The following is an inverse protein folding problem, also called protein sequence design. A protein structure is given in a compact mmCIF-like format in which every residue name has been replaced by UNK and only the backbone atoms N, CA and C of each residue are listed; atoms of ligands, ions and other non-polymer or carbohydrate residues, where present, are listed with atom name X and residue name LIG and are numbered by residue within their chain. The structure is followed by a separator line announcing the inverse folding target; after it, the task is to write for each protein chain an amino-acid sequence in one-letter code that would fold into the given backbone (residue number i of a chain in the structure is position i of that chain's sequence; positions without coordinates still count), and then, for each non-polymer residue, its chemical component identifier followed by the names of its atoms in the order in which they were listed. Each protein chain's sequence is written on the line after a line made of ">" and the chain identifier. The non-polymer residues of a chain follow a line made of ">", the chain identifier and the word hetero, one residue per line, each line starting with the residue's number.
data_IF_553403598951
#
_entry.id   IF_553403598951
#
_cell.length_a   1.000
_cell.length_b   1.000
_cell.length_c   1.000
_cell.angle_alpha   90.00
_cell.angle_beta   90.00
_cell.angle_gamma   90.00
#
_symmetry.space_group_name_H-M   'P 1'
#
loop_
_entity.id
_entity.type
_entity.pdbx_description
1 polymer ?
#
# COMPACT_ATOMS: atom_id res chain seq x y z
N UNK A 1 -0.45 -22.41 -2.89
CA UNK A 1 -1.35 -22.15 -3.22
C UNK A 1 -1.39 -22.40 -4.69
N UNK A 2 -2.91 -22.51 -4.72
CA UNK A 2 -3.26 -22.65 -6.60
C UNK A 2 -3.29 -21.58 -7.27
N UNK A 3 -2.56 -21.14 -8.53
CA UNK A 3 -2.47 -20.21 -8.96
C UNK A 3 -3.22 -19.75 -10.50
N UNK A 4 -4.14 -18.79 -10.03
CA UNK A 4 -5.08 -19.03 -11.30
C UNK A 4 -5.08 -17.51 -11.97
N UNK A 5 -5.08 -16.06 -10.95
CA UNK A 5 -4.84 -14.62 -11.62
C UNK A 5 -3.63 -14.04 -11.90
N UNK A 6 -2.77 -14.93 -11.87
CA UNK A 6 -1.24 -14.69 -12.17
C UNK A 6 -0.45 -15.57 -13.04
N UNK A 7 0.85 -15.23 -13.51
CA UNK A 7 1.88 -15.85 -14.42
C UNK A 7 3.16 -15.28 -13.50
N UNK A 8 3.98 -16.55 -13.66
CA UNK A 8 5.33 -16.01 -12.65
C UNK A 8 6.19 -15.42 -13.97
N UNK A 9 6.77 -13.83 -13.46
CA UNK A 9 7.74 -13.60 -14.19
C UNK A 9 9.16 -14.17 -13.79
N UNK A 10 9.58 -13.82 -15.50
CA UNK A 10 11.07 -13.74 -15.28
C UNK A 10 11.68 -13.89 -14.73
N UNK A 11 12.48 -14.16 -14.29
CA UNK A 11 13.87 -13.74 -12.63
C UNK A 11 15.07 -13.03 -13.84
N UNK A 12 15.14 -13.29 -15.39
CA UNK A 12 15.97 -12.39 -16.04
C UNK A 12 15.67 -10.96 -16.06
N UNK A 13 14.11 -10.90 -15.80
CA UNK A 13 13.99 -9.45 -16.41
C UNK A 13 13.84 -8.33 -15.38
N UNK A 14 14.44 -8.39 -13.92
CA UNK A 14 14.18 -8.15 -12.65
C UNK A 14 15.29 -7.87 -12.14
N UNK A 15 15.99 -7.11 -11.26
CA UNK A 15 17.00 -7.31 -10.19
C UNK A 15 16.32 -7.34 -8.62
N UNK A 16 17.23 -8.02 -7.67
CA UNK A 16 16.84 -8.33 -6.43
C UNK A 16 17.34 -7.86 -5.61
N UNK A 17 18.61 -8.00 -6.12
CA UNK A 17 19.79 -7.52 -5.03
C UNK A 17 19.71 -8.70 -4.32
N UNK A 18 19.51 -9.91 -3.49
CA UNK A 18 19.22 -10.84 -3.28
C UNK A 18 18.48 -10.48 -1.62
N UNK A 19 17.33 -9.17 -1.63
CA UNK A 19 16.51 -8.65 -1.17
C UNK A 19 14.91 -9.58 -1.17
N UNK A 20 14.74 -10.57 -1.77
CA UNK A 20 13.84 -11.57 -1.64
C UNK A 20 14.06 -13.08 -1.88
N UNK A 21 15.66 -13.21 -1.57
CA UNK A 21 16.28 -14.74 -2.01
C UNK A 21 14.82 -16.47 -1.62
N UNK A 22 14.32 -16.55 -2.43
CA UNK A 22 13.30 -17.84 -1.59
C UNK A 22 12.51 -17.15 -2.37
N UNK A 23 11.80 -16.18 -3.08
CA UNK A 23 10.31 -15.73 -3.16
C UNK A 23 10.29 -15.56 -4.37
N UNK A 24 9.53 -16.17 -5.22
CA UNK A 24 9.15 -16.15 -6.98
C UNK A 24 8.33 -14.54 -6.71
N UNK A 25 8.84 -13.86 -8.01
CA UNK A 25 7.83 -12.60 -8.53
C UNK A 25 6.84 -13.24 -8.93
N UNK A 26 5.46 -12.86 -8.95
CA UNK A 26 4.38 -13.09 -10.06
C UNK A 26 3.33 -11.78 -9.58
N UNK A 27 2.57 -11.52 -11.12
CA UNK A 27 2.01 -10.87 -11.67
C UNK A 27 0.61 -10.68 -11.79
N UNK A 28 -0.27 -10.14 -11.77
CA UNK A 28 -1.48 -10.83 -12.12
C UNK A 28 -1.65 -10.41 -13.59
N UNK A 29 -2.76 -11.51 -14.25
CA UNK A 29 -3.05 -11.42 -15.51
C UNK A 29 -3.73 -10.43 -15.86
N UNK A 30 -4.59 -9.68 -15.04
CA UNK A 30 -5.36 -8.08 -15.67
C UNK A 30 -4.69 -7.21 -15.63
N UNK A 31 -4.35 -6.91 -17.01
CA UNK A 31 -3.39 -5.40 -17.73
C UNK A 31 -4.18 -4.34 -17.06
N UNK A 32 -5.26 -3.93 -16.69
CA UNK A 32 -6.20 -2.84 -16.77
C UNK A 32 -6.96 -2.86 -15.36
N UNK A 33 -7.04 -3.48 -14.80
CA UNK A 33 -7.61 -3.27 -13.48
C UNK A 33 -7.00 -2.24 -12.34
N UNK A 34 -5.63 -2.24 -12.03
CA UNK A 34 -4.81 -1.17 -11.54
C UNK A 34 -4.62 -0.05 -11.93
N UNK A 35 -4.80 -0.05 -13.10
CA UNK A 35 -4.33 1.15 -14.06
C UNK A 35 -5.85 2.16 -14.03
N UNK A 36 -6.98 1.58 -14.17
CA UNK A 36 -8.28 1.90 -13.73
C UNK A 36 -8.72 2.02 -12.36
N UNK A 37 -8.33 1.78 -11.84
CA UNK A 37 -8.73 2.13 -10.20
C UNK A 37 -8.39 3.33 -10.00
N UNK A 38 -6.75 3.41 -10.28
CA UNK A 38 -5.30 4.31 -9.57
C UNK A 38 -5.98 5.52 -10.55
N UNK A 39 -6.13 5.26 -11.69
CA UNK A 39 -6.89 6.71 -12.52
C UNK A 39 -8.25 7.49 -11.64
N UNK A 40 -8.95 6.62 -11.55
CA UNK A 40 -10.48 6.76 -10.77
C UNK A 40 -10.23 7.51 -9.52
N UNK A 41 -9.27 6.85 -9.11
CA UNK A 41 -9.14 7.64 -7.41
C UNK A 41 -8.49 9.03 -7.62
N UNK A 42 -7.40 9.31 -8.43
CA UNK A 42 -7.11 10.12 -8.87
C UNK A 42 -7.65 10.85 -9.27
N UNK A 43 -8.48 11.29 -9.80
CA UNK A 43 -10.01 11.98 -10.71
C UNK A 43 -10.73 12.24 -9.32
N UNK A 44 -11.04 11.27 -8.69
CA UNK A 44 -11.56 11.91 -7.37
C UNK A 44 -11.35 12.42 -6.16
N UNK A 45 -9.84 12.26 -6.40
CA UNK A 45 -9.64 13.36 -5.32
C UNK A 45 -9.14 14.61 -6.05
N UNK A 46 -9.27 15.09 -7.20
CA UNK A 46 -9.12 16.12 -7.59
C UNK A 46 -9.90 16.52 -7.98
N UNK A 47 -11.19 15.96 -7.58
CA UNK A 47 -12.19 16.59 -7.86
C UNK A 47 -13.10 17.02 -6.38
N UNK A 48 -12.55 16.41 -5.75
CA UNK A 48 -13.29 16.63 -4.31
C UNK A 48 -12.38 16.87 -3.14
N UNK A 49 -11.20 17.05 -3.21
CA UNK A 49 -9.90 17.30 -2.62
C UNK A 49 -9.17 18.63 -2.58
N UNK A 50 -8.40 18.24 -4.20
CA UNK A 50 -7.18 19.46 -4.20
C UNK A 50 -7.05 19.17 -5.92
N UNK A 51 -6.24 19.99 -6.37
CA UNK A 51 -6.10 19.33 -7.97
C UNK A 51 -4.44 18.93 -7.98
N UNK A 52 -4.58 17.40 -8.60
CA UNK A 52 -3.60 16.72 -8.72
C UNK A 52 -2.65 16.68 -9.99
N UNK A 53 -1.46 16.87 -10.33
CA UNK A 53 -0.85 17.49 -11.35
C UNK A 53 0.34 16.04 -11.52
N UNK A 54 0.13 15.34 -12.23
CA UNK A 54 1.34 14.08 -12.93
C UNK A 54 1.35 12.92 -11.64
N UNK A 55 0.42 13.06 -10.64
CA UNK A 55 1.08 11.77 -9.46
C UNK A 55 1.45 10.79 -9.69
N UNK A 56 2.41 10.23 -9.07
CA UNK A 56 2.78 9.03 -9.05
C UNK A 56 2.68 8.16 -7.76
N UNK A 57 1.70 7.73 -7.72
CA UNK A 57 1.17 6.54 -7.01
C UNK A 57 1.60 4.96 -7.01
N UNK A 58 0.75 3.99 -6.84
CA UNK A 58 0.87 3.07 -7.50
C UNK A 58 0.92 2.35 -8.68
N UNK A 59 0.94 3.05 -10.19
CA UNK A 59 1.19 2.92 -11.12
C UNK A 59 3.10 2.39 -11.24
N UNK A 60 3.12 1.45 -11.71
CA UNK A 60 4.92 1.14 -12.62
C UNK A 60 4.50 0.48 -13.89
N UNK A 61 5.80 0.53 -14.55
CA UNK A 61 5.91 -0.16 -15.97
C UNK A 61 7.21 -0.85 -15.76
N UNK A 62 7.24 -1.95 -16.37
CA UNK A 62 6.04 -2.71 -16.32
C UNK A 62 5.23 -3.58 -14.86
N UNK A 63 6.01 -2.73 -14.09
CA UNK A 63 5.38 -3.56 -12.60
C UNK A 63 4.45 -2.23 -12.00
N UNK A 64 3.21 -2.72 -12.09
CA UNK A 64 2.51 -2.07 -11.07
C UNK A 64 2.10 -2.13 -9.84
N UNK A 65 2.81 -1.89 -8.40
CA UNK A 65 2.53 -2.41 -7.28
C UNK A 65 1.24 -3.54 -6.88
N UNK A 66 0.41 -3.17 -6.85
CA UNK A 66 -1.00 -3.86 -6.41
C UNK A 66 -0.92 -4.71 -7.00
N UNK A 67 -0.66 -5.14 -8.80
CA UNK A 67 -0.47 -6.43 -9.60
C UNK A 67 0.67 -7.48 -9.50
N UNK A 68 1.70 -6.63 -8.36
CA UNK A 68 2.99 -7.78 -8.20
C UNK A 68 3.12 -8.15 -6.73
N UNK A 69 2.07 -7.01 -5.77
CA UNK A 69 2.25 -7.39 -4.50
C UNK A 69 1.23 -8.33 -3.88
N UNK A 70 0.01 -8.59 -4.68
CA UNK A 70 -1.18 -9.41 -4.63
C UNK A 70 -2.07 -10.00 -5.48
N UNK A 71 -0.34 -10.83 -6.35
CA UNK A 71 -0.85 -11.05 -7.56
C UNK A 71 -1.82 -11.72 -8.07
N UNK A 72 -2.51 -12.55 -7.13
CA UNK A 72 -3.56 -13.92 -7.11
C UNK A 72 -4.64 -13.02 -6.47
N UNK A 73 -5.42 -11.81 -6.84
CA UNK A 73 -6.22 -11.05 -6.30
C UNK A 73 -7.23 -11.50 -7.32
N UNK A 74 -8.50 -11.62 -7.15
CA UNK A 74 -9.92 -12.43 -7.89
C UNK A 74 -9.84 -11.36 -8.92
N UNK A 75 -10.72 -11.84 -10.01
CA UNK A 75 -11.34 -11.12 -11.24
C UNK A 75 -12.16 -10.47 -10.79
N UNK A 76 -12.08 -9.43 -10.95
CA UNK A 76 -13.48 -7.91 -10.57
C UNK A 76 -13.17 -7.33 -8.95
N UNK A 77 -12.23 -7.72 -8.72
CA UNK A 77 -11.57 -6.96 -7.29
C UNK A 77 -9.86 -6.31 -7.26
N UNK A 78 -9.80 -6.29 -8.26
CA UNK A 78 -8.38 -5.72 -9.32
C UNK A 78 -8.06 -3.96 -8.43
N UNK A 79 -9.35 -3.32 -9.24
CA UNK A 79 -10.14 -1.96 -9.64
C UNK A 79 -10.20 -1.32 -8.16
N UNK A 80 -11.16 -2.14 -7.18
CA UNK A 80 -11.31 -1.10 -5.94
C UNK A 80 -10.18 -1.47 -5.00
N UNK A 81 -9.38 -2.37 -5.09
CA UNK A 81 -8.23 -2.42 -4.43
C UNK A 81 -7.32 -1.30 -4.70
N UNK A 82 -7.29 -1.12 -6.09
CA UNK A 82 -5.85 -0.42 -6.61
C UNK A 82 -6.18 1.08 -6.34
N UNK A 83 -7.88 1.19 -6.54
CA UNK A 83 -8.45 2.26 -5.96
C UNK A 83 -7.73 2.77 -4.77
N UNK A 84 -8.52 1.78 -4.00
CA UNK A 84 -8.30 2.23 -2.23
C UNK A 84 -6.41 1.82 -1.84
N UNK A 85 -6.03 1.41 -2.55
CA UNK A 85 -4.65 1.46 -2.66
C UNK A 85 -3.71 2.81 -3.20
N UNK A 86 -4.49 3.56 -4.09
CA UNK A 86 -3.99 4.56 -4.58
C UNK A 86 -4.41 6.21 -3.68
N UNK A 87 -5.50 5.70 -3.28
CA UNK A 87 -6.06 6.66 -2.44
C UNK A 87 -5.22 6.60 -1.03
N UNK A 88 -4.60 5.51 -0.46
CA UNK A 88 -3.58 5.41 0.70
C UNK A 88 -2.20 6.10 0.25
N UNK A 89 -1.80 6.16 -0.94
CA UNK A 89 -0.68 7.12 -1.02
C UNK A 89 -0.69 8.12 -0.98
N UNK A 90 -1.67 8.81 -1.91
CA UNK A 90 -2.89 10.27 -1.83
C UNK A 90 -2.55 10.71 -0.32
N UNK A 91 -3.14 10.04 0.33
CA UNK A 91 -3.51 10.11 1.61
C UNK A 91 -2.38 10.19 2.08
N UNK A 92 -1.21 9.57 2.51
CA UNK A 92 -0.16 9.31 3.42
C UNK A 92 0.70 10.69 2.44
N UNK A 93 0.58 10.87 1.19
CA UNK A 93 1.33 12.44 0.93
C UNK A 93 1.10 13.53 1.57
N UNK A 94 -0.24 13.61 1.72
CA UNK A 94 -1.20 14.55 1.78
C UNK A 94 -1.45 15.05 3.29
N UNK A 95 -1.43 14.41 4.18
CA UNK A 95 -2.32 14.09 5.60
C UNK A 95 -0.74 14.68 6.26
N UNK A 96 0.15 13.68 6.37
CA UNK A 96 1.52 13.85 6.92
C UNK A 96 2.14 14.72 6.64
N UNK A 97 1.76 15.80 5.48
CA UNK A 97 2.67 16.88 5.28
C UNK A 97 1.81 17.87 5.83
N UNK A 98 0.44 18.19 5.93
CA UNK A 98 -0.23 19.10 6.98
C UNK A 98 -0.35 18.80 7.99
N UNK A 99 0.00 17.89 8.86
CA UNK A 99 0.51 17.41 9.95
C UNK A 99 1.65 17.38 10.32
N UNK A 100 3.11 17.90 9.82
CA UNK A 100 4.27 18.29 10.37
C UNK A 100 3.58 19.61 10.23
N UNK A 101 3.44 20.36 9.33
CA UNK A 101 2.99 21.86 9.68
C UNK A 101 2.04 22.38 10.85
N UNK A 102 1.45 21.30 11.51
CA UNK A 102 0.28 21.64 12.62
C UNK A 102 0.84 21.30 13.90
N UNK A 103 2.03 20.27 14.18
CA UNK A 103 2.84 19.74 15.25
C UNK A 103 3.36 21.26 16.00
N UNK A 104 2.88 22.14 16.27
CA UNK A 104 2.90 22.66 17.37
C UNK A 104 1.67 22.71 18.66
N UNK A 105 0.48 22.06 18.08
CA UNK A 105 -0.09 21.73 19.41
C UNK A 105 0.00 20.05 19.97
N UNK A 106 0.12 19.47 20.86
CA UNK A 106 0.26 17.96 21.74
C UNK A 106 -1.38 17.22 20.82
N UNK A 107 -1.28 16.00 19.92
CA UNK A 107 -1.76 14.97 20.38
C UNK A 107 -1.57 14.73 18.92
N UNK A 108 -0.34 13.73 18.55
CA UNK A 108 -0.38 13.19 17.90
C UNK A 108 -0.32 11.25 17.87
N UNK A 109 -1.43 11.24 18.88
CA UNK A 109 -2.05 9.92 19.20
C UNK A 109 -4.09 9.82 18.88
N UNK A 110 -4.30 11.20 18.52
CA UNK A 110 -5.78 11.28 18.72
C UNK A 110 -6.24 11.06 17.15
N UNK A 111 -5.18 11.48 16.40
CA UNK A 111 -6.35 11.81 15.35
C UNK A 111 -6.14 10.15 14.02
N UNK A 112 -4.79 9.32 14.81
CA UNK A 112 -4.36 7.46 13.72
C UNK A 112 -6.08 7.06 14.66
N UNK A 113 -6.50 7.44 15.54
CA UNK A 113 -7.54 6.40 16.07
C UNK A 113 -9.35 6.76 15.74
N UNK A 114 -9.67 7.74 14.85
CA UNK A 114 -10.80 8.20 14.44
C UNK A 114 -11.25 7.68 13.06
N UNK A 115 -10.74 6.39 13.04
CA UNK A 115 -11.01 5.28 11.58
C UNK A 115 -11.59 4.64 12.39
N UNK A 116 -11.93 4.26 13.85
CA UNK A 116 -12.53 3.21 14.71
C UNK A 116 -13.47 3.41 15.77
N UNK A 117 -13.81 4.59 16.22
CA UNK A 117 -14.54 4.75 17.51
C UNK A 117 -15.93 5.28 16.44
N UNK A 118 -16.64 4.00 17.15
CA UNK A 118 -18.34 4.24 16.74
C UNK A 118 -18.49 5.25 17.26
N UNK A 119 -19.17 6.40 16.23
CA UNK A 119 -19.96 7.36 16.39
C UNK A 119 -21.78 6.52 16.68
N UNK A 120 -21.28 7.21 17.80
CA UNK A 120 -22.66 6.50 18.91
C UNK A 120 -24.37 7.12 18.53
N UNK A 121 -23.92 8.52 17.66
CA UNK A 121 -25.20 9.16 17.38
C UNK A 121 -25.25 9.77 16.68
N UNK A 122 -26.78 9.90 15.91
CA UNK A 122 -26.78 10.99 14.69
C UNK A 122 -25.97 12.69 14.69
N UNK A 123 -26.47 12.97 16.01
CA UNK A 123 -25.94 14.22 16.18
C UNK A 123 -24.52 14.47 16.16
N UNK A 124 -23.62 14.03 16.81
CA UNK A 124 -22.15 13.68 16.79
C UNK A 124 -22.01 13.30 15.38
N UNK A 125 -22.50 13.18 14.46
CA UNK A 125 -22.32 12.71 12.78
C UNK A 125 -22.32 13.80 12.02
N UNK A 126 -23.49 14.84 12.62
CA UNK A 126 -23.67 16.31 12.20
C UNK A 126 -23.22 17.64 12.76
N UNK A 127 -22.85 17.29 13.48
CA UNK A 127 -21.73 18.32 14.24
C UNK A 127 -20.38 17.97 13.44
N UNK A 128 -19.62 16.37 13.42
CA UNK A 128 -18.29 16.48 12.88
C UNK A 128 -18.66 17.36 11.14
N UNK A 129 -19.79 16.67 10.64
CA UNK A 129 -19.80 17.08 9.62
C UNK A 129 -20.14 18.38 9.10
N UNK A 130 -20.25 18.93 9.87
CA UNK A 130 -20.33 20.47 10.02
C UNK A 130 -19.09 21.18 10.35
N UNK A 131 -18.30 20.72 11.03
CA UNK A 131 -17.10 21.27 11.62
C UNK A 131 -15.70 21.11 10.25
N UNK A 132 -16.22 20.23 9.43
CA UNK A 132 -14.65 19.31 8.54
C UNK A 132 -14.68 20.46 7.86
N UNK A 133 -13.59 20.90 7.12
CA UNK A 133 -13.09 21.06 6.14
C UNK A 133 -13.64 20.81 4.79
N UNK A 134 -13.67 21.42 3.40
CA UNK A 134 -13.91 21.02 2.17
C UNK A 134 -12.66 19.79 2.05
N UNK A 135 -11.61 19.38 2.33
CA UNK A 135 -10.46 18.74 2.12
C UNK A 135 -10.94 16.91 3.34
N UNK A 136 -11.24 18.05 4.13
CA UNK A 136 -11.76 16.84 4.90
C UNK A 136 -12.96 16.16 4.71
N UNK A 137 -13.82 16.86 4.16
CA UNK A 137 -15.22 16.28 3.81
C UNK A 137 -14.94 15.11 1.83
N UNK A 138 -14.22 15.71 1.54
CA UNK A 138 -14.04 14.86 0.25
C UNK A 138 -13.08 13.27 0.53
N UNK A 139 -12.16 13.65 1.58
CA UNK A 139 -12.04 12.74 2.21
C UNK A 139 -12.75 11.17 2.55
N UNK A 140 -13.39 12.08 3.16
CA UNK A 140 -14.29 11.00 3.75
C UNK A 140 -15.58 10.28 2.90
N UNK A 141 -15.71 11.18 1.59
CA UNK A 141 -16.40 10.98 1.02
C UNK A 141 -15.81 9.73 0.07
N UNK A 142 -14.54 9.63 -0.34
CA UNK A 142 -13.97 8.79 -0.83
C UNK A 142 -13.71 7.50 0.09
N UNK A 143 -13.34 7.24 1.20
CA UNK A 143 -13.36 6.39 1.84
C UNK A 143 -14.84 5.65 2.27
N UNK A 144 -15.86 6.61 2.35
CA UNK A 144 -17.32 6.15 2.19
C UNK A 144 -17.39 5.23 0.63
N UNK A 145 -17.20 5.81 -0.06
CA UNK A 145 -16.94 4.98 -1.17
C UNK A 145 -16.20 3.75 -1.90
N UNK A 146 -15.35 3.62 -1.04
CA UNK A 146 -14.30 2.50 -1.02
C UNK A 146 -15.03 1.49 -0.37
N UNK A 147 -15.59 1.83 0.93
CA UNK A 147 -16.54 1.40 1.54
C UNK A 147 -17.57 0.37 1.14
N UNK A 148 -18.81 1.09 0.84
CA UNK A 148 -19.89 0.59 0.18
C UNK A 148 -19.47 -0.25 -0.99
N UNK A 149 -18.29 0.12 -1.80
CA UNK A 149 -17.57 -0.97 -3.14
C UNK A 149 -17.59 -2.50 -2.88
N UNK A 150 -16.48 -2.13 -1.42
CA UNK A 150 -15.91 -3.73 -1.06
C UNK A 150 -16.94 -4.24 -0.58
N UNK A 151 -17.98 -3.49 0.38
CA UNK A 151 -19.60 -3.96 1.06
C UNK A 151 -20.63 -4.73 -0.20
N UNK A 152 -20.51 -4.18 -1.22
CA UNK A 152 -20.97 -4.38 -2.33
C UNK A 152 -20.94 -5.80 -2.98
N UNK A 153 -19.38 -5.73 -3.55
CA UNK A 153 -18.86 -7.21 -3.59
C UNK A 153 -18.62 -7.68 -2.85
N UNK A 154 -17.85 -7.92 -1.47
CA UNK A 154 -17.91 -8.88 0.28
C UNK A 154 -17.95 -8.25 0.97
N UNK A 155 -19.25 -8.25 1.66
CA UNK A 155 -19.79 -7.78 2.88
C UNK A 155 -19.12 -7.78 3.77
N UNK A 156 -18.46 -9.34 3.95
CA UNK A 156 -17.57 -9.55 5.21
C UNK A 156 -15.92 -9.18 5.43
N UNK A 157 -15.42 -9.53 4.35
CA UNK A 157 -14.13 -8.76 3.86
C UNK A 157 -14.14 -7.83 3.82
N UNK A 158 -14.72 -6.92 3.32
CA UNK A 158 -15.28 -5.20 3.34
C UNK A 158 -15.44 -4.72 4.29
N UNK A 159 -15.58 -5.51 5.66
CA UNK A 159 -15.49 -4.93 7.17
C UNK A 159 -14.54 -4.75 7.27
N UNK A 160 -13.72 -6.09 7.54
CA UNK A 160 -12.44 -6.11 8.08
C UNK A 160 -11.31 -5.65 7.50
N UNK A 161 -11.43 -4.63 6.10
CA UNK A 161 -10.59 -4.20 5.58
C UNK A 161 -10.45 -2.65 6.39
N UNK A 162 -10.97 -2.28 6.97
CA UNK A 162 -11.53 -1.08 7.23
C UNK A 162 -11.21 -0.33 8.99
N UNK A 163 -10.96 -1.44 9.51
CA UNK A 163 -9.82 -1.03 10.61
C UNK A 163 -8.33 -1.00 10.41
N UNK A 164 -8.48 -0.17 11.62
CA UNK A 164 -6.13 0.35 11.29
C UNK A 164 -6.13 0.24 10.13
N UNK A 165 -4.77 1.21 10.24
CA UNK A 165 -3.30 1.21 8.75
C UNK A 165 -2.65 -0.10 8.85
N UNK A 166 -2.21 -0.83 9.78
CA UNK A 166 -1.57 -2.38 9.70
C UNK A 166 -2.54 -3.10 9.46
N UNK A 167 -3.77 -2.94 9.64
CA UNK A 167 -5.10 -3.56 9.30
C UNK A 167 -5.27 -3.24 7.80
N UNK A 168 -5.40 -2.15 7.37
CA UNK A 168 -5.31 -2.04 5.71
C UNK A 168 -5.13 -2.71 5.09
N UNK A 169 -3.49 -3.01 4.57
CA UNK A 169 -2.93 -3.97 4.27
C UNK A 169 -3.60 -5.39 4.23
N UNK A 170 -3.35 -5.92 5.57
CA UNK A 170 -3.73 -6.90 5.52
C UNK A 170 -5.26 -7.28 5.25
N UNK A 171 -6.04 -6.20 5.02
CA UNK A 171 -7.51 -6.23 4.74
C UNK A 171 -7.38 -5.98 3.08
N UNK A 172 -7.08 -5.32 2.75
CA UNK A 172 -6.70 -5.33 1.14
C UNK A 172 -5.69 -6.85 0.77
N UNK A 173 -5.10 -7.52 1.11
CA UNK A 173 -5.11 -8.78 0.77
C UNK A 173 -5.78 -9.54 0.66
N UNK A 174 -6.50 -9.59 1.85
CA UNK A 174 -7.81 -10.91 2.58
C UNK A 174 -9.37 -10.24 1.62
N UNK A 175 -9.36 -9.04 1.27
CA UNK A 175 -10.61 -8.72 0.52
C UNK A 175 -9.98 -9.38 -0.69
N UNK A 176 -8.76 -8.69 -1.60
CA UNK A 176 -8.09 -9.46 -2.71
C UNK A 176 -8.44 -10.97 -3.48
N UNK A 177 -7.87 -11.38 -2.64
CA UNK A 177 -7.78 -13.08 -2.28
C UNK A 177 -8.86 -13.65 -2.00
N UNK A 178 -10.36 -13.22 -1.13
CA UNK A 178 -11.21 -13.65 -0.98
C UNK A 178 -10.81 -14.37 0.70
N UNK A 179 -9.96 -14.09 1.62
CA UNK A 179 -9.27 -14.92 2.25
C UNK A 179 -10.33 -14.32 3.81
N UNK A 180 -10.92 -15.68 4.34
CA UNK A 180 -11.37 -15.00 5.89
C UNK A 180 -10.30 -16.06 6.57
N UNK A 181 -9.32 -15.18 8.00
CA UNK A 181 -8.76 -15.36 8.94
C UNK A 181 -9.23 -15.67 9.91
N UNK A 182 -9.62 -16.54 10.70
CA UNK A 182 -10.55 -16.90 12.00
C UNK A 182 -9.70 -16.00 13.37
N UNK A 183 -10.74 -15.44 14.02
CA UNK A 183 -10.10 -14.31 15.52
C UNK A 183 -9.87 -15.14 16.21
N UNK A 184 -9.75 -16.37 16.91
CA UNK A 184 -9.01 -17.14 17.33
C UNK A 184 -7.29 -17.00 16.58
N UNK A 185 -7.48 -17.25 15.18
CA UNK A 185 -5.79 -16.83 14.74
C UNK A 185 -5.30 -15.67 14.53
N UNK A 186 -5.98 -14.49 14.76
CA UNK A 186 -5.50 -13.47 13.91
C UNK A 186 -3.99 -13.09 15.17
N UNK A 187 -3.82 -13.59 16.19
CA UNK A 187 -2.91 -12.95 17.13
C UNK A 187 -1.12 -13.87 16.49
N UNK A 188 -2.17 -15.43 15.88
CA UNK A 188 -0.98 -16.41 15.17
C UNK A 188 -0.50 -15.62 13.81
N UNK A 189 -1.07 -14.78 13.33
CA UNK A 189 -1.16 -14.29 11.84
C UNK A 189 -0.01 -13.16 12.22
N UNK A 190 -0.56 -12.22 13.26
CA UNK A 190 0.76 -11.35 13.41
C UNK A 190 2.22 -11.92 14.08
N UNK A 191 2.01 -12.58 14.60
CA UNK A 191 3.56 -13.43 15.25
C UNK A 191 4.02 -13.59 13.58
N UNK A 192 3.37 -14.76 12.96
CA UNK A 192 3.74 -15.56 12.15
C UNK A 192 4.09 -15.07 10.95
N UNK A 193 3.40 -13.60 10.23
CA UNK A 193 3.62 -12.31 9.35
C UNK A 193 4.43 -11.35 9.43
N UNK A 194 5.25 -11.50 11.27
CA UNK A 194 6.13 -10.30 11.85
C UNK A 194 7.04 -10.19 10.79
N UNK A 195 8.02 -11.13 10.38
CA UNK A 195 8.96 -10.63 9.37
C UNK A 195 9.31 -10.52 7.65
N UNK A 196 7.66 -10.72 7.56
CA UNK A 196 7.57 -10.57 6.15
C UNK A 196 7.30 -9.21 6.46
N UNK A 197 6.31 -8.34 6.99
CA UNK A 197 6.10 -7.17 7.14
C UNK A 197 6.86 -5.90 7.64
N UNK A 198 8.26 -6.69 8.57
CA UNK A 198 9.55 -5.40 8.34
C UNK A 198 10.64 -5.56 7.62
N UNK A 199 10.00 -6.75 6.49
CA UNK A 199 10.93 -6.86 5.44
C UNK A 199 10.21 -5.89 4.21
N UNK A 200 8.77 -5.90 4.35
CA UNK A 200 8.31 -4.65 3.35
C UNK A 200 8.53 -3.81 3.94
N UNK A 201 8.62 -3.21 5.24
CA UNK A 201 8.61 -1.86 5.58
C UNK A 201 10.06 -1.19 5.27
N UNK A 202 11.49 -2.13 5.70
CA UNK A 202 12.41 -1.63 5.26
C UNK A 202 12.62 -1.70 3.84
N UNK A 203 11.88 -2.43 2.78
CA UNK A 203 12.55 -2.55 1.53
C UNK A 203 11.59 -1.29 1.46
N UNK A 204 10.77 -0.50 2.07
CA UNK A 204 10.13 0.51 1.45
C UNK A 204 10.80 1.60 2.13
N UNK A 205 11.11 2.25 3.16
CA UNK A 205 12.32 2.80 3.51
C UNK A 205 13.82 2.80 2.56
N UNK A 206 13.89 1.71 2.27
CA UNK A 206 15.50 2.08 1.61
C UNK A 206 15.12 2.22 0.27
N UNK A 207 14.36 2.32 -0.19
CA UNK A 207 13.90 2.58 -1.95
C UNK A 207 13.70 4.45 -1.91
N UNK A 208 12.27 4.57 -0.72
CA UNK A 208 11.78 5.86 -0.78
C UNK A 208 12.59 6.95 -0.01
N UNK A 209 13.98 6.20 0.71
CA UNK A 209 14.98 7.27 1.45
C UNK A 209 15.50 8.53 0.55
N UNK A 210 15.39 8.29 -0.98
CA UNK A 210 16.32 9.40 -1.53
C UNK A 210 14.67 10.60 -1.69
N UNK A 211 13.39 10.03 -1.31
CA UNK A 211 12.52 10.72 -1.96
C UNK A 211 12.13 11.50 -0.75
N UNK A 212 11.97 10.84 0.52
CA UNK A 212 11.74 11.72 1.96
C UNK A 212 12.77 11.95 2.17
N UNK A 213 13.81 11.52 2.30
CA UNK A 213 15.02 12.87 2.47
C UNK A 213 14.70 14.40 1.99
N UNK A 214 14.36 14.18 1.08
CA UNK A 214 14.91 15.71 -0.48
C UNK A 214 13.03 16.31 0.16
N UNK A 215 12.20 15.25 0.44
CA UNK A 215 10.47 15.86 0.76
C UNK A 215 11.22 16.57 2.70
N UNK A 216 11.77 15.92 3.40
CA UNK A 216 11.71 16.20 4.61
C UNK A 216 12.61 17.80 4.75
N UNK A 217 13.79 18.15 3.88
CA UNK A 217 14.77 19.10 3.45
C UNK A 217 13.28 20.27 2.63
N UNK A 218 12.85 19.89 1.61
CA UNK A 218 12.05 21.06 1.24
C UNK A 218 11.04 21.54 2.09
N UNK A 219 10.48 20.77 3.51
CA UNK A 219 9.65 20.97 4.18
C UNK A 219 10.48 21.50 5.22
N UNK A 220 11.77 21.29 5.38
CA UNK A 220 12.21 22.41 6.92
C UNK A 220 12.25 21.51 7.97
N UNK A 221 11.51 20.12 7.64
CA UNK A 221 11.66 19.26 8.91
C UNK A 221 13.60 18.34 9.44
N UNK A 222 13.29 18.48 10.63
CA UNK A 222 15.10 18.37 11.18
C UNK A 222 15.16 16.39 11.15
N UNK A 223 14.46 15.94 10.92
CA UNK A 223 13.60 14.77 11.59
C UNK A 223 13.14 14.41 10.30
N UNK A 224 13.68 12.49 9.54
CA UNK A 224 13.13 11.77 8.54
C UNK A 224 12.47 10.23 8.97
N UNK A 225 11.30 10.28 9.04
CA UNK A 225 10.60 9.17 9.42
C UNK A 225 11.20 7.65 8.55
N UNK A 226 12.63 7.23 8.51
CA UNK A 226 12.72 6.03 7.48
C UNK A 226 13.81 5.55 8.48
N UNK A 227 13.85 4.23 8.49
CA UNK A 227 14.79 3.26 8.54
C UNK A 227 16.35 4.05 8.39
N UNK A 228 16.61 4.16 7.20
CA UNK A 228 17.86 4.89 6.91
C UNK A 228 18.61 6.04 7.59
N UNK A 229 17.69 6.96 8.09
CA UNK A 229 17.98 8.29 8.58
C UNK A 229 18.40 7.63 10.48
N UNK A 230 16.87 6.94 10.92
CA UNK A 230 17.42 6.37 12.26
C UNK A 230 18.73 5.50 12.08
N UNK A 231 19.13 4.47 11.42
CA UNK A 231 20.30 3.77 11.81
C UNK A 231 21.48 4.80 11.47
N UNK A 232 21.77 6.17 10.63
CA UNK A 232 22.79 6.63 10.36
C UNK A 232 23.03 7.45 12.02
N UNK A 233 21.68 7.82 12.83
CA UNK A 233 21.60 8.32 14.42
C UNK A 233 22.30 7.40 15.49
N UNK A 234 21.95 6.23 15.18
CA UNK A 234 21.83 5.29 16.53
C UNK A 234 23.16 4.48 16.35
N UNK A 235 23.67 4.13 14.99
CA UNK A 235 24.92 3.90 15.23
C UNK A 235 26.46 4.69 14.27
N UNK A 236 26.10 6.00 14.56
CA UNK A 236 27.09 7.18 13.89
C UNK A 236 28.10 6.90 12.56
N UNK A 237 26.90 6.03 11.60
CA UNK A 237 27.54 5.54 10.41
C UNK A 237 26.84 6.23 9.33
N UNK A 238 27.48 6.41 8.25
CA UNK A 238 27.31 7.33 6.79
C UNK A 238 26.22 6.77 6.30
N UNK A 239 25.09 7.02 5.62
CA UNK A 239 24.12 7.02 4.29
C UNK A 239 24.47 5.57 3.84
N UNK A 240 25.43 5.04 2.94
CA UNK A 240 25.58 4.23 2.42
C UNK A 240 25.94 3.06 3.46
N UNK A 241 26.73 2.92 4.78
CA UNK A 241 26.76 2.36 5.42
C UNK A 241 25.74 1.82 6.28
N UNK A 242 24.51 2.66 6.57
CA UNK A 242 22.76 2.47 7.20
C UNK A 242 22.15 1.97 6.31
N UNK A 243 22.10 2.07 4.64
CA UNK A 243 21.69 1.60 3.55
C UNK A 243 22.20 -0.17 3.65
N UNK A 244 23.34 -0.39 3.70
CA UNK A 244 23.74 -1.58 4.03
C UNK A 244 22.88 -2.60 5.07
N UNK A 245 22.83 -1.75 6.18
CA UNK A 245 22.65 -2.24 7.50
C UNK A 245 20.87 -2.64 7.21
N UNK A 246 20.38 -1.91 6.85
CA UNK A 246 18.74 -1.81 6.40
C UNK A 246 18.85 -3.17 5.08
N UNK A 247 19.65 -2.91 4.08
CA UNK A 247 19.35 -4.05 3.37
C UNK A 247 20.06 -6.09 3.98
N UNK A 248 20.45 -6.09 5.15
CA UNK A 248 21.42 -6.93 5.67
C UNK A 248 19.79 -7.25 6.70
N UNK A 249 19.19 -6.31 7.47
CA UNK A 249 18.59 -6.68 7.72
C UNK A 249 16.99 -7.26 7.15
N UNK A 250 17.01 -7.14 6.11
CA UNK A 250 15.71 -6.99 5.14
C UNK A 250 16.51 -8.59 4.88
N UNK A 251 17.48 -8.70 4.39
CA UNK A 251 17.86 -9.99 4.18
C UNK A 251 17.34 -11.31 5.25
N UNK A 252 17.56 -10.76 6.64
CA UNK A 252 17.53 -11.92 7.88
C UNK A 252 15.80 -11.95 7.84
N UNK A 253 15.27 -11.12 7.73
CA UNK A 253 13.75 -11.21 8.20
C UNK A 253 13.12 -11.65 6.69
N UNK A 254 13.51 -11.84 5.84
CA UNK A 254 13.07 -12.58 4.28
C UNK A 254 13.38 -13.72 4.95
N UNK A 255 14.73 -14.45 5.21
CA UNK A 255 15.07 -15.89 4.99
C UNK A 255 14.20 -16.31 6.63
N UNK A 256 13.89 -15.58 7.23
CA UNK A 256 12.72 -15.78 8.43
C UNK A 256 11.36 -16.63 7.88
N UNK A 257 10.92 -15.04 7.51
CA UNK A 257 9.37 -15.37 6.57
C UNK A 257 9.41 -16.65 5.74
N UNK A 258 10.25 -16.99 4.98
CA UNK A 258 10.60 -17.85 4.15
C UNK A 258 10.29 -19.15 4.72
N UNK A 259 11.49 -19.39 5.85
CA UNK A 259 11.39 -20.37 6.67
C UNK A 259 10.42 -20.64 7.23
N UNK A 260 9.52 -19.18 8.05
CA UNK A 260 7.96 -19.79 8.62
C UNK A 260 6.76 -20.43 7.99
N UNK A 261 6.78 -19.99 6.53
CA UNK A 261 6.07 -20.16 5.49
C UNK A 261 6.27 -21.90 5.32
N UNK A 262 7.59 -22.16 4.86
CA UNK A 262 7.86 -23.54 4.82
C UNK A 262 7.57 -24.37 5.67
N UNK A 263 7.32 -23.94 6.84
CA UNK A 263 7.34 -24.63 8.04
C UNK A 263 5.62 -25.51 8.27
N UNK A 264 4.75 -24.08 7.99
CA UNK A 264 3.51 -24.33 8.41
C UNK A 264 2.98 -24.70 6.94
N UNK A 265 3.34 -24.71 6.09
CA UNK A 265 2.84 -25.62 4.64
C UNK A 265 1.36 -26.74 4.73
N UNK A 266 2.18 -26.92 5.96
CA UNK A 266 1.75 -28.78 6.59
C UNK A 266 1.11 -29.12 7.63
N UNK A 267 0.73 -27.76 8.63
CA UNK A 267 0.54 -27.99 9.83
C UNK A 267 -0.61 -27.25 9.76
N UNK A 268 -1.71 -29.14 9.89
CA UNK A 268 -3.20 -29.23 9.95
C UNK A 268 -3.69 -28.23 11.27
N UNK A 269 -3.26 -27.85 12.06
CA UNK A 269 -3.64 -27.11 13.40
C UNK A 269 -4.14 -25.65 12.92
N UNK A 270 -3.66 -25.23 11.57
CA UNK A 270 -3.22 -23.65 11.18
C UNK A 270 -4.31 -23.63 10.06
N UNK A 271 -5.63 -23.07 10.33
CA UNK A 271 -6.30 -22.67 8.76
C UNK A 271 -5.52 -22.39 7.42
N UNK A 272 -6.41 -22.95 6.54
CA UNK A 272 -6.22 -22.46 4.90
C UNK A 272 -5.83 -21.40 4.76
N UNK A 273 -6.49 -20.80 5.14
CA UNK A 273 -6.92 -18.93 4.80
C UNK A 273 -5.55 -18.46 5.55
N UNK A 274 -5.22 -19.06 6.72
CA UNK A 274 -4.27 -18.34 6.99
C UNK A 274 -2.49 -18.75 6.68
N UNK A 275 -2.74 -19.73 6.33
CA UNK A 275 -1.40 -20.39 5.51
C UNK A 275 -1.33 -20.16 4.12
N UNK A 276 -2.53 -19.67 3.32
CA UNK A 276 -2.57 -18.86 1.97
C UNK A 276 -2.18 -17.18 1.60
N UNK A 277 -2.77 -16.79 2.92
CA UNK A 277 -2.42 -15.47 3.58
C UNK A 277 -0.68 -14.76 3.77
N UNK A 278 -0.20 -16.14 4.54
CA UNK A 278 1.28 -16.01 4.82
C UNK A 278 2.00 -15.93 3.05
N UNK A 279 1.80 -17.16 2.46
CA UNK A 279 1.99 -17.49 1.49
C UNK A 279 1.83 -16.33 0.72
N UNK A 280 0.63 -15.13 0.58
CA UNK A 280 0.22 -14.14 -0.36
C UNK A 280 1.54 -12.52 0.63
N UNK A 281 1.87 -12.71 1.60
CA UNK A 281 2.43 -11.89 1.86
C UNK A 281 4.13 -12.18 1.57
N UNK A 282 4.52 -12.96 1.48
CA UNK A 282 5.91 -12.95 1.04
C UNK A 282 5.86 -12.57 -0.69
N UNK A 283 4.54 -12.76 -1.88
CA UNK A 283 4.88 -12.32 -2.99
C UNK A 283 4.16 -10.69 -2.47
N UNK A 284 3.80 -10.32 -1.18
CA UNK A 284 3.80 -8.66 -1.19
C UNK A 284 5.14 -8.10 -1.08
N UNK A 285 6.30 -9.20 -0.58
CA UNK A 285 7.77 -8.93 -0.72
C UNK A 285 8.38 -8.83 -1.84
N UNK A 286 7.94 -9.99 -2.96
CA UNK A 286 9.14 -9.56 -4.01
C UNK A 286 8.22 -8.60 -4.61
N UNK A 287 7.18 -8.39 -4.72
CA UNK A 287 6.45 -7.08 -5.99
C UNK A 287 6.88 -5.96 -5.13
N UNK A 288 6.83 -5.71 -3.75
CA UNK A 288 7.38 -4.48 -3.70
C UNK A 288 7.99 -4.02 -3.82
N UNK A 289 9.44 -5.16 -3.59
CA UNK A 289 11.17 -4.83 -3.90
C UNK A 289 10.66 -4.71 -5.34
N UNK A 290 10.27 -5.06 -6.05
CA UNK A 290 10.46 -4.96 -7.40
C UNK A 290 10.04 -3.79 -7.96
N UNK A 291 8.58 -3.67 -7.40
CA UNK A 291 8.01 -2.16 -7.89
C UNK A 291 8.79 -1.26 -7.56
N UNK A 292 9.72 -0.96 -6.54
CA UNK A 292 10.13 0.24 -5.37
C UNK A 292 11.53 0.49 -6.54
N UNK A 293 11.96 -0.66 -7.14
CA UNK A 293 13.08 -0.91 -7.68
C UNK A 293 12.91 -0.02 -9.09
N UNK A 294 11.15 -0.45 -9.72
CA UNK A 294 11.33 0.32 -11.30
C UNK A 294 10.09 1.35 -11.14
N UNK A 295 9.66 1.83 -9.95
CA UNK A 295 8.57 2.48 -9.79
C UNK A 295 8.61 4.26 -10.06
N UNK A 296 7.86 4.94 -10.91
CA UNK A 296 8.09 6.84 -10.68
C UNK A 296 8.26 7.06 -9.67
N UNK A 297 6.91 6.76 -9.20
CA UNK A 297 7.36 7.42 -7.44
C UNK A 297 8.87 7.25 -6.76
N UNK A 298 9.45 6.33 -6.86
CA UNK A 298 10.76 6.37 -6.25
C UNK A 298 12.24 6.58 -7.17
N UNK A 299 11.81 6.72 -8.67
CA UNK A 299 12.80 7.01 -9.87
C UNK A 299 11.94 7.79 -10.29
N UNK A 300 12.41 9.19 -10.24
CA UNK A 300 11.66 10.03 -11.01
C UNK A 300 11.87 10.05 -12.62
N UNK A 301 13.39 9.10 -13.17
CA UNK A 301 13.01 9.43 -14.37
C UNK A 301 12.38 8.82 -14.98
N UNK A 302 11.73 7.62 -14.43
CA UNK A 302 10.80 6.74 -14.94
C UNK A 302 9.72 7.30 -15.56
N UNK A 303 9.23 6.39 -16.69
CA UNK A 303 7.69 7.13 -17.17
C UNK A 303 6.86 6.27 -17.53
N UNK A 304 6.09 6.22 -17.39
CA UNK A 304 5.02 5.29 -17.71
C UNK A 304 4.51 4.83 -19.27
N UNK A 305 4.30 3.61 -19.57
CA UNK A 305 4.41 3.26 -21.24
C UNK A 305 3.32 3.81 -21.63
N UNK A 306 3.38 3.75 -22.86
CA UNK A 306 2.00 4.59 -23.74
C UNK A 306 0.80 4.15 -23.81
N UNK A 307 0.34 2.89 -23.18
CA UNK A 307 -0.79 2.25 -22.94
C UNK A 307 -1.43 3.40 -21.49
N UNK A 308 -0.50 3.00 -20.27
CA UNK A 308 -1.06 3.83 -19.04
C UNK A 308 -0.68 5.35 -19.24
N UNK A 309 -0.17 5.77 -20.36
CA UNK A 309 -0.28 6.97 -20.18
C UNK A 309 -1.80 7.22 -21.31
N UNK A 310 -2.25 6.50 -22.41
CA UNK A 310 -3.26 6.62 -23.12
C UNK A 310 -4.90 6.54 -22.27
N UNK A 311 -4.42 6.09 -20.98
CA UNK A 311 -5.16 5.29 -20.25
C UNK A 311 -5.42 6.77 -19.53
N UNK A 312 -5.05 7.54 -19.16
CA UNK A 312 -4.80 8.68 -18.64
C UNK A 312 -5.40 9.82 -19.46
N UNK A 313 -4.72 9.80 -20.84
CA UNK A 313 -5.05 10.91 -21.76
C UNK A 313 -7.02 10.78 -21.75
N UNK A 314 -7.25 9.25 -22.12
CA UNK A 314 -8.96 9.42 -22.64
C UNK A 314 -9.39 9.34 -21.73
N UNK A 315 -9.45 9.63 -20.17
CA UNK A 315 -9.93 10.03 -19.14
C UNK A 315 -10.23 11.74 -18.86
N UNK A 316 -8.50 12.22 -19.25
CA UNK A 316 -9.32 13.74 -19.25
C UNK A 316 -9.59 14.82 -20.50
N UNK A 317 -9.84 13.59 -22.00
CA UNK A 317 -11.11 14.12 -22.42
C UNK A 317 -12.74 13.47 -22.36
N UNK A 318 -12.98 13.09 -21.50
CA UNK A 318 -13.99 12.25 -21.28
C UNK A 318 -14.26 13.96 -20.52
N UNK A 319 -13.61 14.76 -19.79
CA UNK A 319 -13.91 15.91 -19.17
C UNK A 319 -14.28 16.45 -19.50
N UNK A 320 -13.74 17.19 -20.80
CA UNK A 320 -13.50 18.13 -21.66
C UNK A 320 -15.09 18.07 -22.63
N UNK A 321 -16.01 16.47 -22.29
CA UNK A 321 -17.06 16.82 -23.39
C UNK A 321 -18.21 16.75 -22.17
N UNK A 322 -18.10 16.19 -20.93
CA UNK A 322 -19.06 16.84 -19.94
C UNK A 322 -18.99 18.18 -19.35
N UNK A 323 -18.79 19.03 -19.79
CA UNK A 323 -18.78 20.73 -19.62
C UNK A 323 -19.04 21.42 -20.88
N UNK A 324 -19.35 20.87 -21.97
CA UNK A 324 -19.89 20.93 -23.27
C UNK A 324 -21.33 20.72 -23.68
#
# INVERSE_FOLDING_TARGET
>A
MDFRYSELVNPNTYETDGLCDGIVLRINKDLKGEIRGAIRCQKDWSMLIEPLHNYKGTLGSPFSFVRVTVPETIDGRLEIISYANEFAFLYDDTIIEDLDEKLESESRRQLVDDFGTEITSREDMKRLSESMTPKGKGIKQIQSQILNEMMAIDRERGLTTMNSWQKFWFGLVTFGMGLTIPDEELDLCKRLGRPSWAALALTNDLYSWEKERDDAARNGSPHVMNAVYVLMGEHSVAEARAKDMCRKTIKDCVAEAVHIVNKIKHDSSISRDLQIYLEAILYSVSGNLVWSKYCPRYNPKETYDNHILSMMAENVKAEYKSHT
#
